data_IF_779386971054
#
_entry.id   IF_779386971054
#
_cell.length_a   1.000
_cell.length_b   1.000
_cell.length_c   1.000
_cell.angle_alpha   90.00
_cell.angle_beta   90.00
_cell.angle_gamma   90.00
#
_symmetry.space_group_name_H-M   'P 1'
#
loop_
_entity.id
_entity.type
_entity.pdbx_description
1 polymer ?
#
# COMPACT_ATOMS: atom_id res chain seq x y z
N UNK A 1 8.72 -10.51 1.52
CA UNK A 1 8.92 -9.31 0.61
C UNK A 1 7.80 -9.13 -0.14
N UNK A 2 7.13 -8.53 -0.58
CA UNK A 2 5.93 -8.49 -1.82
C UNK A 2 7.23 -8.08 -3.12
N UNK A 3 7.12 -8.83 -4.32
CA UNK A 3 7.56 -8.41 -5.32
C UNK A 3 6.86 -9.52 -6.22
N UNK A 4 6.58 -9.05 -7.66
CA UNK A 4 6.28 -10.48 -8.96
C UNK A 4 7.20 -11.22 -9.15
N UNK A 5 6.41 -12.56 -9.27
CA UNK A 5 7.54 -13.53 -9.69
C UNK A 5 7.68 -13.48 -11.24
N UNK A 6 7.36 -13.12 -12.00
CA UNK A 6 7.70 -12.65 -13.64
C UNK A 6 7.51 -11.59 -13.74
N UNK A 7 7.74 -10.98 -14.82
CA UNK A 7 7.23 -9.75 -15.45
C UNK A 7 7.76 -9.31 -16.90
N UNK A 8 6.72 -8.95 -17.90
CA UNK A 8 6.66 -9.18 -19.20
C UNK A 8 8.01 -8.04 -19.64
N UNK A 9 8.06 -6.75 -18.98
CA UNK A 9 9.38 -5.60 -19.34
C UNK A 9 9.88 -5.82 -17.70
N UNK A 10 11.13 -5.61 -17.55
CA UNK A 10 11.74 -5.28 -16.65
C UNK A 10 11.86 -4.35 -16.11
N UNK A 11 11.98 -2.56 -17.55
CA UNK A 11 11.86 -1.63 -16.88
C UNK A 11 10.95 -0.84 -17.88
N UNK A 12 9.38 0.05 -17.06
CA UNK A 12 8.71 0.40 -17.33
C UNK A 12 8.82 2.01 -17.20
N UNK A 13 7.77 2.71 -17.97
CA UNK A 13 7.63 4.35 -17.77
C UNK A 13 7.44 4.67 -16.48
N UNK A 14 7.97 6.01 -16.16
CA UNK A 14 7.90 6.43 -14.61
C UNK A 14 5.55 6.56 -14.67
N UNK A 15 4.98 6.01 -13.45
CA UNK A 15 3.69 5.90 -13.76
C UNK A 15 3.28 7.50 -13.01
N UNK A 16 2.18 7.97 -13.52
CA UNK A 16 1.24 9.42 -12.85
C UNK A 16 0.73 8.99 -11.87
N UNK A 17 0.55 9.92 -10.73
CA UNK A 17 0.19 10.13 -9.82
C UNK A 17 -0.95 11.05 -9.35
N UNK A 18 -1.60 11.42 -10.58
CA UNK A 18 -2.81 12.31 -10.62
C UNK A 18 -4.21 11.37 -10.75
N UNK A 19 -4.98 12.37 -10.19
CA UNK A 19 -6.35 11.76 -10.20
C UNK A 19 -7.00 10.83 -9.47
N UNK A 20 -8.15 10.55 -9.23
CA UNK A 20 -9.13 9.75 -8.08
C UNK A 20 -8.19 8.30 -8.35
N UNK A 21 -8.53 6.97 -6.98
CA UNK A 21 -8.33 5.74 -7.07
C UNK A 21 -9.66 5.24 -8.20
N UNK A 22 -9.12 4.51 -9.43
CA UNK A 22 -10.31 3.87 -10.36
C UNK A 22 -11.31 2.87 -9.94
N UNK A 23 -10.76 2.23 -8.04
CA UNK A 23 -11.55 1.02 -7.66
C UNK A 23 -10.75 0.96 -6.67
N UNK A 24 -11.65 -0.08 -5.70
CA UNK A 24 -11.13 -0.40 -4.58
C UNK A 24 -11.21 0.34 -3.77
N UNK A 25 -11.97 1.66 -3.56
CA UNK A 25 -12.06 2.52 -2.64
C UNK A 25 -13.42 1.93 -1.67
N UNK A 26 -13.81 1.26 -1.10
CA UNK A 26 -14.90 0.49 -0.48
C UNK A 26 -14.17 -0.61 0.46
N UNK A 27 -14.38 -1.04 1.64
CA UNK A 27 -13.77 -1.97 2.37
C UNK A 27 -14.91 -3.23 1.78
N UNK A 28 -14.29 -4.58 1.52
CA UNK A 28 -14.52 -5.12 0.58
C UNK A 28 -14.64 -6.91 1.60
N UNK A 29 -13.78 -6.91 2.50
CA UNK A 29 -13.24 -8.35 3.15
C UNK A 29 -13.64 -8.21 5.02
N UNK A 30 -13.36 -6.80 5.02
CA UNK A 30 -12.92 -6.75 6.45
C UNK A 30 -13.80 -5.79 6.65
N UNK A 31 -13.96 -5.53 8.29
CA UNK A 31 -14.83 -4.73 8.63
C UNK A 31 -14.32 -3.47 8.68
N UNK A 32 -12.90 -2.85 9.10
CA UNK A 32 -12.15 -1.78 9.03
C UNK A 32 -11.43 -1.84 8.10
N UNK A 33 -10.40 -0.26 7.31
CA UNK A 33 -9.74 0.07 6.68
C UNK A 33 -9.19 1.14 6.80
N UNK A 34 -7.90 0.86 5.99
CA UNK A 34 -7.18 2.29 5.80
C UNK A 34 -7.43 2.55 4.43
N UNK A 35 -8.14 4.21 4.36
CA UNK A 35 -8.51 4.51 3.04
C UNK A 35 -6.75 5.68 2.57
N UNK A 36 -6.41 5.92 1.23
CA UNK A 36 -5.86 6.53 1.04
C UNK A 36 -6.28 8.18 0.28
N UNK A 37 -5.72 9.36 1.39
CA UNK A 37 -6.15 10.55 1.28
C UNK A 37 -4.85 11.19 0.39
N UNK A 38 -4.07 10.99 0.12
CA UNK A 38 -2.81 11.50 -1.02
C UNK A 38 -2.15 10.55 -1.87
N UNK A 39 -1.50 10.98 -2.82
CA UNK A 39 -1.26 9.53 -3.73
C UNK A 39 0.16 9.46 -3.25
N UNK A 40 1.00 8.62 -3.50
CA UNK A 40 1.88 7.80 -2.86
C UNK A 40 2.27 6.93 -4.13
N UNK A 41 3.56 6.77 -4.31
CA UNK A 41 4.23 5.21 -3.82
C UNK A 41 4.93 4.78 -2.73
N UNK A 42 3.86 3.64 -2.88
CA UNK A 42 4.26 2.58 -1.40
C UNK A 42 5.06 1.65 -2.04
N UNK A 43 5.77 1.34 -1.20
CA UNK A 43 6.92 0.39 -1.69
C UNK A 43 6.72 -0.84 -0.33
N UNK A 44 7.58 -2.21 -1.33
CA UNK A 44 7.10 -3.28 -0.80
C UNK A 44 7.85 -3.49 1.06
N UNK A 45 8.65 -2.92 1.37
CA UNK A 45 9.16 -2.42 2.82
C UNK A 45 8.16 -1.82 3.58
N UNK A 46 7.53 -0.45 2.95
CA UNK A 46 6.32 0.13 3.60
C UNK A 46 5.14 -1.09 3.85
N UNK A 47 4.91 -1.75 2.52
CA UNK A 47 3.37 -2.25 2.65
C UNK A 47 4.05 -3.79 3.53
N UNK A 48 5.33 -4.09 3.92
CA UNK A 48 5.63 -5.06 4.88
C UNK A 48 5.86 -4.17 6.25
N UNK A 49 6.27 -3.21 6.74
CA UNK A 49 6.05 -2.71 7.85
C UNK A 49 4.85 -1.59 8.57
N UNK A 50 4.16 -1.81 7.78
CA UNK A 50 2.72 -1.73 8.37
C UNK A 50 1.51 -2.71 8.61
N UNK A 51 2.19 -4.00 7.94
CA UNK A 51 1.35 -5.08 7.86
C UNK A 51 1.76 -5.56 9.19
N UNK A 52 3.44 -5.86 10.03
CA UNK A 52 3.82 -6.65 10.69
C UNK A 52 3.55 -5.44 12.18
N UNK A 53 3.58 -3.93 11.72
CA UNK A 53 2.68 -2.97 12.76
C UNK A 53 1.34 -3.66 12.94
N UNK A 54 0.62 -3.81 12.16
CA UNK A 54 -0.79 -4.61 12.44
C UNK A 54 -0.70 -5.66 13.37
N UNK A 55 -0.09 -6.29 12.73
CA UNK A 55 -0.28 -7.75 13.18
C UNK A 55 0.50 -8.15 14.79
N UNK A 56 1.47 -7.38 14.42
CA UNK A 56 2.13 -7.64 16.55
C UNK A 56 0.83 -6.37 17.48
N UNK A 57 0.26 -5.70 17.08
CA UNK A 57 -1.03 -5.06 18.11
C UNK A 57 -1.86 -5.90 18.52
N UNK A 58 -2.22 -6.38 17.01
CA UNK A 58 -3.47 -7.62 17.40
C UNK A 58 -2.87 -8.60 17.78
N UNK A 59 -1.49 -8.76 18.19
CA UNK A 59 -0.96 -9.72 18.88
C UNK A 59 -1.57 -11.39 18.06
N UNK A 60 -1.55 -11.30 16.38
CA UNK A 60 -1.69 -12.61 15.55
C UNK A 60 -3.27 -12.89 15.78
N UNK A 61 -4.24 -12.31 16.66
CA UNK A 61 -5.18 -12.25 16.54
C UNK A 61 -6.30 -11.47 15.53
N UNK A 62 -7.74 -12.13 14.98
CA UNK A 62 -7.86 -11.31 13.47
C UNK A 62 -7.70 -11.82 12.29
N UNK A 63 -7.90 -11.38 11.06
CA UNK A 63 -7.40 -11.48 9.68
C UNK A 63 -7.01 -10.30 9.29
N UNK A 64 -5.68 -9.66 8.78
CA UNK A 64 -5.65 -8.40 7.68
C UNK A 64 -5.32 -8.90 6.34
N UNK A 65 -5.84 -8.24 5.54
CA UNK A 65 -5.74 -7.76 4.16
C UNK A 65 -5.07 -7.03 3.81
N UNK A 66 -4.28 -7.18 2.67
CA UNK A 66 -3.64 -6.13 2.07
C UNK A 66 -4.00 -6.15 0.49
N UNK A 67 -4.78 -4.99 0.24
CA UNK A 67 -5.11 -4.63 -0.97
C UNK A 67 -4.73 -3.92 -2.17
N UNK A 68 -3.11 -4.06 -1.97
CA UNK A 68 -2.65 -2.76 -2.90
C UNK A 68 -1.42 -3.80 -2.90
N UNK A 69 -0.67 -4.04 -4.26
CA UNK A 69 0.64 -4.96 -4.49
C UNK A 69 1.63 -4.00 -5.24
N UNK A 70 2.69 -3.95 -4.34
CA UNK A 70 3.85 -3.07 -5.58
C UNK A 70 4.29 -4.14 -7.31
N UNK A 71 3.14 -3.92 -7.92
CA UNK A 71 3.99 -4.46 -9.59
C UNK A 71 4.80 -3.69 -9.94
N UNK A 72 5.50 -2.32 -9.82
CA UNK A 72 5.92 -1.39 -10.60
C UNK A 72 7.19 -1.10 -10.11
N UNK A 73 8.12 -1.29 -11.11
CA UNK A 73 9.22 -1.36 -10.84
C UNK A 73 9.80 0.23 -11.01
N UNK A 74 10.62 0.77 -10.03
CA UNK A 74 11.10 2.12 -9.98
C UNK A 74 12.97 2.05 -10.04
N UNK A 75 13.03 2.90 -11.25
CA UNK A 75 14.93 2.75 -11.32
C UNK A 75 15.17 3.90 -10.90
N UNK A 76 16.95 3.53 -10.58
CA UNK A 76 17.49 4.62 -10.19
C UNK A 76 18.73 4.51 -11.21
N UNK A 77 19.62 5.80 -11.37
CA UNK A 77 21.06 5.53 -11.91
C UNK A 77 21.71 5.68 -10.78
N UNK A 78 22.95 4.72 -10.87
CA UNK A 78 24.04 4.66 -10.23
C UNK A 78 24.54 6.20 -9.56
N UNK A 79 24.67 6.13 -8.69
CA UNK A 79 25.74 7.37 -7.81
C UNK A 79 26.94 7.93 -8.71
N UNK A 80 27.05 8.85 -8.43
CA UNK A 80 28.38 9.63 -8.95
C UNK A 80 28.62 9.17 -10.75
N UNK A 81 27.25 8.97 -11.82
CA UNK A 81 27.21 8.67 -12.98
C UNK A 81 26.67 9.87 -13.44
N UNK A 82 26.88 10.31 -14.97
CA UNK A 82 26.43 11.62 -15.55
C UNK A 82 24.98 11.26 -16.27
N UNK A 83 24.58 11.85 -16.65
CA UNK A 83 23.04 12.05 -17.31
C UNK A 83 23.28 11.30 -19.02
N UNK A 84 22.50 10.65 -19.11
CA UNK A 84 22.40 10.18 -20.31
C UNK A 84 22.34 8.10 -20.31
N UNK A 85 23.41 8.00 -21.28
CA UNK A 85 23.23 6.04 -21.44
C UNK A 85 22.39 5.59 -20.80
N UNK A 86 21.11 5.69 -21.27
CA UNK A 86 19.97 4.90 -21.21
C UNK A 86 19.88 5.15 -19.26
N UNK A 87 18.43 4.04 -19.42
CA UNK A 87 17.54 4.18 -18.07
C UNK A 87 18.33 3.18 -16.99
N UNK A 88 18.33 4.21 -15.57
CA UNK A 88 18.92 2.82 -14.49
C UNK A 88 18.37 1.73 -14.34
N UNK A 89 19.00 0.83 -13.29
CA UNK A 89 18.73 -0.32 -12.83
C UNK A 89 17.12 -0.35 -11.74
N UNK A 90 16.12 -1.31 -12.16
CA UNK A 90 15.34 -1.42 -11.10
C UNK A 90 15.81 -1.51 -9.99
N UNK A 91 15.64 -0.81 -8.30
CA UNK A 91 15.91 -0.67 -7.20
C UNK A 91 14.45 -0.90 -6.15
N UNK A 92 13.24 -0.57 -6.82
CA UNK A 92 12.19 -1.19 -6.03
C UNK A 92 11.08 -1.20 -6.62
N UNK A 93 10.28 -2.13 -5.83
CA UNK A 93 8.80 -2.73 -6.26
C UNK A 93 7.99 -1.54 -5.61
N UNK A 94 6.86 -0.85 -6.33
CA UNK A 94 5.95 0.08 -5.86
C UNK A 94 4.84 -0.49 -6.07
N UNK A 95 3.60 0.03 -5.00
CA UNK A 95 2.21 0.23 -5.51
C UNK A 95 1.99 1.57 -5.90
N UNK A 96 1.15 1.99 -7.22
CA UNK A 96 1.03 3.33 -7.35
C UNK A 96 -0.56 3.49 -6.50
N UNK A 97 -0.40 4.02 -5.41
CA UNK A 97 -1.46 4.70 -4.48
C UNK A 97 -1.92 5.54 -5.16
N UNK A 98 -3.42 6.30 -5.36
CA UNK A 98 -4.32 7.56 -5.45
C UNK A 98 -5.13 6.89 -4.80
N UNK A 99 -5.65 8.54 -4.17
CA UNK A 99 -6.83 8.50 -3.03
C UNK A 99 -7.94 8.19 -3.24
N UNK A 100 -8.67 7.66 -2.21
CA UNK A 100 -9.82 6.99 -2.26
C UNK A 100 -9.41 5.80 -2.31
N UNK A 101 -8.03 4.98 -2.40
CA UNK A 101 -7.60 3.46 -2.33
C UNK A 101 -7.48 2.70 -0.92
N UNK A 102 -8.20 1.82 -1.25
CA UNK A 102 -8.29 0.66 0.53
C UNK A 102 -7.03 0.03 0.27
N UNK A 103 -5.79 0.41 1.29
CA UNK A 103 -4.82 -0.27 1.33
C UNK A 103 -4.49 -1.81 2.31
N UNK A 104 -5.22 -1.77 3.13
CA UNK A 104 -5.03 -2.49 4.26
C UNK A 104 -6.69 -2.32 4.72
N UNK A 105 -7.14 -4.20 5.54
CA UNK A 105 -8.29 -4.14 5.59
C UNK A 105 -7.95 -5.11 7.50
N UNK A 106 -8.73 -5.15 8.01
CA UNK A 106 -8.90 -5.94 9.70
C UNK A 106 -10.03 -6.42 9.78
N UNK A 107 -10.85 -7.28 10.45
CA UNK A 107 -11.83 -8.29 10.66
C UNK A 107 -11.49 -8.90 11.91
N UNK A 108 -12.21 -9.38 12.91
CA UNK A 108 -12.30 -10.32 13.98
C UNK A 108 -11.72 -9.27 14.95
N UNK A 109 -11.25 -8.55 15.33
CA UNK A 109 -11.08 -7.86 16.59
C UNK A 109 -12.34 -6.72 16.72
N UNK A 110 -11.98 -6.04 18.01
CA UNK A 110 -12.54 -5.42 18.87
C UNK A 110 -12.19 -3.81 17.97
N UNK A 111 -13.35 -3.19 17.50
CA UNK A 111 -13.21 -1.81 17.07
C UNK A 111 -12.33 -0.88 17.82
N UNK A 112 -11.74 -0.79 18.85
CA UNK A 112 -10.68 0.26 19.95
C UNK A 112 -9.65 -0.85 19.26
N UNK A 113 -9.44 -1.61 19.33
CA UNK A 113 -8.20 -2.70 18.85
C UNK A 113 -7.85 -2.03 17.44
N UNK A 114 -8.67 -2.34 16.57
CA UNK A 114 -8.65 -1.95 14.91
C UNK A 114 -8.13 -0.89 15.30
N UNK A 115 -8.88 0.16 15.46
CA UNK A 115 -8.71 1.48 15.39
C UNK A 115 -6.85 1.75 15.65
N UNK A 116 -6.90 1.47 16.95
CA UNK A 116 -4.98 1.39 17.41
C UNK A 116 -4.47 1.30 16.33
N UNK A 117 -4.76 -0.35 16.32
CA UNK A 117 -3.88 -1.54 14.86
C UNK A 117 -3.23 -0.53 13.17
N UNK A 118 -4.55 0.06 13.20
CA UNK A 118 -4.76 0.73 11.87
C UNK A 118 -3.60 2.22 11.88
N UNK A 119 -3.92 2.66 13.16
CA UNK A 119 -3.42 4.02 13.46
C UNK A 119 -1.84 3.85 13.39
N UNK A 120 -1.22 2.50 14.24
CA UNK A 120 -0.04 2.37 14.06
C UNK A 120 0.87 2.40 12.63
N UNK A 121 -0.27 1.56 11.91
CA UNK A 121 -0.10 1.19 10.41
C UNK A 121 0.51 2.31 9.46
N UNK A 122 -0.63 3.52 9.36
CA UNK A 122 -0.38 4.45 8.97
C UNK A 122 0.71 5.42 9.21
N UNK A 123 1.09 5.23 10.05
CA UNK A 123 2.66 5.63 11.00
C UNK A 123 3.90 5.37 9.75
N UNK A 124 3.45 4.25 9.30
CA UNK A 124 4.63 3.46 8.49
C UNK A 124 4.55 4.09 7.12
N UNK A 125 3.42 4.15 6.59
CA UNK A 125 2.86 5.03 5.19
C UNK A 125 3.38 6.23 4.96
N UNK A 126 3.44 6.51 3.91
CA UNK A 126 4.42 7.96 3.26
C UNK A 126 3.54 8.58 2.46
N UNK A 127 1.73 8.82 3.16
CA UNK A 127 0.64 9.34 2.44
C UNK A 127 -0.37 9.53 4.14
N UNK A 128 -1.08 10.38 3.75
CA UNK A 128 -2.24 10.97 4.40
C UNK A 128 -3.33 9.79 4.07
N UNK A 129 -3.64 9.35 5.17
CA UNK A 129 -4.71 8.36 5.55
C UNK A 129 -5.99 8.43 6.30
N UNK A 130 -6.74 8.00 6.47
CA UNK A 130 -7.87 7.61 7.21
C UNK A 130 -8.63 6.31 7.66
N UNK A 131 -8.97 5.92 8.62
CA UNK A 131 -9.75 4.87 9.10
C UNK A 131 -11.30 4.78 8.48
N UNK A 132 -11.95 3.82 7.63
CA UNK A 132 -12.77 3.84 7.23
C UNK A 132 -13.65 2.24 7.88
N UNK A 133 -14.83 1.84 8.33
CA UNK A 133 -15.60 1.49 8.52
C UNK A 133 -16.55 0.86 7.29
N UNK A 134 -16.58 -0.68 7.21
CA UNK A 134 -17.62 -0.95 6.24
C UNK A 134 -18.64 -0.56 6.42
N UNK A 135 -19.73 -0.22 5.64
CA UNK A 135 -21.05 0.16 5.93
C UNK A 135 -21.71 -1.17 5.71
N UNK A 136 -23.14 -1.14 6.35
CA UNK A 136 -23.91 -2.01 6.08
C UNK A 136 -25.04 -1.80 5.02
N UNK A 137 -24.61 -3.02 3.55
CA UNK A 137 -25.55 -2.43 2.66
C UNK A 137 -24.39 -2.95 1.22
N UNK A 138 -23.15 -2.97 1.33
CA UNK A 138 -22.29 -3.40 0.68
C UNK A 138 -21.87 -4.67 0.08
N UNK A 139 -22.79 -5.66 0.40
CA UNK A 139 -23.33 -7.55 -0.15
C UNK A 139 -23.42 -7.52 -1.15
#
# INVERSE_FOLDING_TARGET
>A
MLIPRKVKYRKQHHPGRSGQATGGTKVSFGEFGIQALTPAYVTNRQIESARIAMTRHIKRGGKVWINIYPDRPLTKKPAETRMGSGKGSPEWWVANVKPGRVLFEVAGVNEQLAREALTRAIHKLPLKARIIKREEGDA
#
